data_IF_856776827197
#
_entry.id   IF_856776827197
#
_cell.length_a   1.000
_cell.length_b   1.000
_cell.length_c   1.000
_cell.angle_alpha   90.00
_cell.angle_beta   90.00
_cell.angle_gamma   90.00
#
_symmetry.space_group_name_H-M   'P 1'
#
loop_
_entity.id
_entity.type
_entity.pdbx_description
1 polymer ?
#
# COMPACT_ATOMS: atom_id res chain seq x y z
N UNK A 1 9.81 -23.51 2.21
CA UNK A 1 7.99 -23.73 1.97
C UNK A 1 7.75 -22.31 1.41
N UNK A 2 7.03 -22.23 0.64
CA UNK A 2 6.00 -21.04 0.38
C UNK A 2 5.24 -20.38 1.65
N UNK A 3 5.32 -19.01 1.34
CA UNK A 3 4.85 -18.60 2.16
C UNK A 3 3.02 -18.16 2.09
N UNK A 4 2.40 -18.57 2.81
CA UNK A 4 0.65 -18.59 2.60
C UNK A 4 0.30 -16.68 2.85
N UNK A 5 1.03 -15.82 2.87
CA UNK A 5 0.92 -14.56 2.92
C UNK A 5 2.16 -13.60 3.53
N UNK A 6 2.00 -12.82 1.85
CA UNK A 6 3.54 -11.48 2.27
C UNK A 6 2.64 -10.42 2.43
N UNK A 7 3.76 -10.06 3.62
CA UNK A 7 3.12 -8.79 3.71
C UNK A 7 4.22 -7.25 3.34
N UNK A 8 3.94 -6.27 2.54
CA UNK A 8 5.21 -5.30 2.72
C UNK A 8 4.50 -3.77 2.65
N UNK A 9 4.66 -3.73 3.97
CA UNK A 9 3.98 -2.04 4.23
C UNK A 9 4.87 -1.18 4.04
N UNK A 10 4.80 -0.04 3.16
CA UNK A 10 5.69 0.78 3.49
C UNK A 10 6.67 1.19 2.55
N UNK A 11 6.80 -0.21 1.38
CA UNK A 11 8.59 -0.23 1.23
C UNK A 11 8.25 -0.43 -0.23
N UNK A 12 7.32 -1.11 -0.95
CA UNK A 12 7.15 -2.01 -2.06
C UNK A 12 7.68 -0.58 -3.44
N UNK A 13 7.35 1.34 -2.90
CA UNK A 13 7.84 2.15 -3.53
C UNK A 13 9.21 2.02 -3.87
N UNK A 14 10.21 1.49 -2.32
CA UNK A 14 11.53 1.59 -2.93
C UNK A 14 12.01 0.86 -4.15
N UNK A 15 11.36 -0.74 -4.20
CA UNK A 15 11.88 -1.18 -5.44
C UNK A 15 11.39 -0.50 -6.86
N UNK A 16 10.63 0.20 -6.99
CA UNK A 16 10.37 1.50 -7.91
C UNK A 16 11.94 2.49 -8.79
N UNK A 17 12.68 2.47 -8.16
CA UNK A 17 14.13 3.33 -8.31
C UNK A 17 14.30 2.27 -9.45
N UNK A 18 14.46 1.01 -10.17
CA UNK A 18 14.72 1.06 -11.50
C UNK A 18 13.50 0.02 -12.11
N UNK A 19 13.34 -0.70 -13.16
CA UNK A 19 12.85 -1.45 -13.83
C UNK A 19 12.85 -2.84 -13.19
N UNK A 20 14.10 -3.35 -13.31
CA UNK A 20 15.03 -4.40 -12.75
C UNK A 20 14.77 -4.48 -11.83
N UNK A 21 14.96 -3.72 -10.52
CA UNK A 21 14.72 -3.60 -9.22
C UNK A 21 12.80 -3.82 -8.74
N UNK A 22 12.10 -3.62 -9.32
CA UNK A 22 10.50 -3.73 -9.46
C UNK A 22 10.23 -5.03 -10.23
N UNK A 23 10.24 -5.52 -10.79
CA UNK A 23 10.78 -7.05 -11.53
C UNK A 23 11.59 -7.76 -10.55
N UNK A 24 12.24 -7.46 -9.75
CA UNK A 24 13.08 -8.33 -8.95
C UNK A 24 12.44 -8.43 -7.61
N UNK A 25 11.24 -7.56 -7.38
CA UNK A 25 11.05 -7.33 -6.28
C UNK A 25 9.14 -8.39 -6.46
N UNK A 26 8.98 -8.03 -7.60
CA UNK A 26 7.88 -9.05 -7.85
C UNK A 26 7.97 -10.68 -8.17
N UNK A 27 9.05 -10.96 -8.43
CA UNK A 27 9.50 -12.23 -8.76
C UNK A 27 10.08 -12.67 -7.35
N UNK A 28 10.09 -12.00 -6.56
CA UNK A 28 10.75 -12.62 -4.90
C UNK A 28 9.27 -12.87 -4.34
N UNK A 29 8.69 -12.20 -4.59
CA UNK A 29 7.48 -12.32 -3.73
C UNK A 29 6.18 -13.71 -4.48
N UNK A 30 6.18 -13.48 -5.63
CA UNK A 30 5.50 -14.87 -6.46
C UNK A 30 6.66 -15.55 -6.36
N UNK A 31 7.47 -16.04 -6.45
CA UNK A 31 8.24 -17.58 -6.08
C UNK A 31 7.98 -17.89 -4.77
N UNK A 32 8.14 -16.92 -4.04
CA UNK A 32 8.15 -17.50 -2.39
C UNK A 32 6.58 -17.45 -1.89
N UNK A 33 5.57 -16.87 -2.84
CA UNK A 33 3.81 -17.14 -2.19
C UNK A 33 3.65 -18.41 -3.13
N UNK A 34 2.74 -19.12 -2.02
CA UNK A 34 2.04 -21.08 -2.48
C UNK A 34 1.10 -20.33 -3.88
N UNK A 35 0.42 -20.70 -4.49
CA UNK A 35 -0.71 -20.63 -5.21
C UNK A 35 -2.10 -20.89 -4.58
N UNK A 36 -2.72 -19.70 -4.67
CA UNK A 36 -3.62 -18.87 -3.45
C UNK A 36 -3.22 -18.40 -2.49
N UNK A 37 -2.18 -18.00 -2.26
CA UNK A 37 -1.14 -17.04 -1.45
C UNK A 37 -1.83 -15.74 -1.41
N UNK A 38 -1.56 -15.04 -0.73
CA UNK A 38 -2.02 -13.71 -0.78
C UNK A 38 -0.68 -12.63 -0.27
N UNK A 39 -0.62 -11.38 -1.15
CA UNK A 39 -0.12 -10.39 -1.17
C UNK A 39 -0.65 -9.15 -1.03
N UNK A 40 -0.30 -8.53 0.60
CA UNK A 40 -1.04 -7.53 1.26
C UNK A 40 0.14 -6.29 1.05
N UNK A 41 -0.28 -4.95 0.49
CA UNK A 41 1.04 -4.08 0.80
C UNK A 41 0.26 -2.36 1.01
N UNK A 42 1.11 -1.60 1.68
CA UNK A 42 0.63 0.18 1.48
C UNK A 42 2.19 0.69 0.94
N UNK A 43 1.93 1.56 0.38
CA UNK A 43 1.95 2.27 -0.93
C UNK A 43 1.84 3.26 -1.07
N UNK A 44 2.81 4.68 -1.01
CA UNK A 44 2.36 6.25 -1.50
C UNK A 44 1.57 5.54 -3.00
N UNK A 45 0.39 6.24 -2.61
CA UNK A 45 -0.60 6.40 -4.12
C UNK A 45 -0.43 7.80 -5.02
N UNK A 46 0.49 7.28 -6.45
CA UNK A 46 1.00 8.08 -7.20
C UNK A 46 -0.30 9.02 -7.38
N UNK A 47 -1.25 8.81 -7.76
CA UNK A 47 -2.17 9.70 -8.20
C UNK A 47 -2.31 11.16 -7.63
N UNK A 48 -2.47 10.49 -6.43
CA UNK A 48 -2.70 11.67 -4.78
C UNK A 48 -1.61 12.79 -5.21
N UNK A 49 0.04 12.07 -4.86
CA UNK A 49 0.91 12.89 -4.99
C UNK A 49 1.20 13.83 -6.13
N UNK A 50 1.02 13.40 -7.20
CA UNK A 50 1.01 13.88 -8.60
C UNK A 50 -0.06 14.97 -8.66
N UNK A 51 -1.06 14.53 -8.44
CA UNK A 51 -2.30 15.98 -8.32
C UNK A 51 -1.49 16.83 -7.43
N UNK A 52 -1.33 16.69 -6.23
CA UNK A 52 -0.68 17.82 -5.20
C UNK A 52 -0.02 18.39 -5.97
N UNK A 53 1.09 18.01 -6.39
CA UNK A 53 2.47 18.24 -7.12
C UNK A 53 2.02 19.39 -7.79
N UNK A 54 1.09 19.17 -9.18
CA UNK A 54 0.41 19.58 -9.92
C UNK A 54 -0.54 21.03 -9.51
N UNK A 55 -0.56 20.97 -8.46
CA UNK A 55 -1.46 21.99 -7.74
C UNK A 55 -0.84 22.56 -7.03
N UNK A 56 0.71 22.63 -6.70
CA UNK A 56 1.71 23.57 -5.79
C UNK A 56 2.29 24.38 -6.52
N UNK A 57 2.52 25.51 -6.07
CA UNK A 57 3.15 26.61 -7.17
C UNK A 57 4.40 25.93 -7.41
N UNK A 58 5.02 25.70 -6.85
CA UNK A 58 6.58 25.29 -6.88
C UNK A 58 6.58 23.68 -6.84
N UNK A 59 7.98 22.78 -6.70
CA UNK A 59 8.36 21.31 -6.32
C UNK A 59 8.35 20.62 -5.53
N UNK A 60 7.56 21.59 -4.33
CA UNK A 60 7.59 21.14 -2.88
C UNK A 60 5.60 21.64 -2.37
N UNK A 61 5.67 20.25 -2.12
CA UNK A 61 4.10 20.34 -1.06
C UNK A 61 4.06 19.61 0.18
N UNK A 62 3.24 20.02 1.33
CA UNK A 62 3.12 19.47 2.32
C UNK A 62 2.00 20.65 3.43
N UNK A 63 2.23 19.61 4.75
CA UNK A 63 1.45 20.80 5.32
C UNK A 63 2.65 20.84 6.86
N UNK A 64 1.74 20.71 8.26
CA UNK A 64 2.84 20.72 9.46
C UNK A 64 3.66 19.29 9.77
N UNK A 65 3.07 18.59 9.13
CA UNK A 65 3.39 17.02 9.82
C UNK A 65 4.24 16.33 8.16
N UNK A 66 4.05 16.58 7.09
CA UNK A 66 4.97 15.96 6.30
C UNK A 66 5.03 17.07 5.04
N UNK A 67 6.37 16.81 4.13
CA UNK A 67 6.78 17.63 2.89
C UNK A 67 6.98 16.90 2.21
N UNK A 68 7.00 16.69 0.68
CA UNK A 68 7.31 16.10 -0.65
C UNK A 68 7.87 17.07 -1.23
N UNK A 69 9.06 17.04 -2.00
CA UNK A 69 9.96 17.66 -2.99
C UNK A 69 10.39 16.82 -3.84
N UNK A 70 9.99 17.41 -5.17
CA UNK A 70 11.04 16.85 -6.13
C UNK A 70 12.04 18.12 -6.89
N UNK A 71 12.89 16.98 -7.43
CA UNK A 71 13.87 17.91 -8.83
C UNK A 71 13.72 18.40 -9.53
N UNK A 72 14.39 19.19 -9.55
CA UNK A 72 14.10 20.69 -11.07
C UNK A 72 13.75 19.29 -12.26
N UNK A 73 14.54 18.77 -12.47
CA UNK A 73 13.96 17.76 -13.75
C UNK A 73 12.66 17.51 -13.61
N UNK A 74 11.75 17.45 -12.43
CA UNK A 74 10.25 17.56 -12.84
C UNK A 74 9.55 18.88 -12.97
N UNK A 75 10.45 19.87 -13.28
CA UNK A 75 9.77 21.69 -13.23
C UNK A 75 8.51 21.10 -14.46
N UNK A 76 8.14 20.70 -14.95
CA UNK A 76 7.23 20.59 -16.34
C UNK A 76 6.25 19.96 -15.26
N UNK A 77 5.70 19.40 -14.24
CA UNK A 77 5.35 18.75 -14.10
C UNK A 77 4.31 17.33 -14.58
N UNK A 78 5.17 17.28 -15.88
CA UNK A 78 4.63 16.02 -16.84
C UNK A 78 5.64 14.48 -16.70
N UNK A 79 4.98 13.46 -16.67
CA UNK A 79 5.86 12.15 -16.06
C UNK A 79 5.47 11.55 -17.89
N UNK A 80 6.32 10.83 -18.69
CA UNK A 80 5.90 10.55 -19.76
C UNK A 80 5.98 9.24 -19.70
N UNK A 81 5.19 8.57 -20.33
CA UNK A 81 5.05 7.13 -20.41
C UNK A 81 5.39 6.17 -20.83
N UNK A 82 7.18 6.62 -21.23
CA UNK A 82 8.22 5.51 -21.92
C UNK A 82 9.18 5.23 -20.69
N UNK A 83 9.06 6.13 -19.69
CA UNK A 83 10.07 6.18 -18.47
C UNK A 83 9.59 6.37 -17.33
N UNK A 84 8.62 4.91 -16.82
CA UNK A 84 7.55 4.96 -15.68
C UNK A 84 8.49 4.52 -14.43
N UNK A 85 9.82 4.68 -14.27
CA UNK A 85 10.83 4.08 -13.10
C UNK A 85 11.80 5.13 -12.79
N UNK A 86 11.96 5.25 -11.81
CA UNK A 86 13.18 6.42 -11.34
C UNK A 86 12.43 7.41 -10.97
N UNK A 87 11.41 7.61 -11.09
CA UNK A 87 10.94 9.02 -10.83
C UNK A 87 10.83 9.46 -9.39
N UNK A 88 11.66 10.13 -9.07
CA UNK A 88 12.15 10.01 -7.37
C UNK A 88 11.91 11.68 -7.28
N UNK A 89 11.14 11.17 -5.36
CA UNK A 89 10.98 12.81 -4.79
C UNK A 89 11.61 11.98 -2.75
N UNK A 90 12.09 13.69 -2.52
CA UNK A 90 12.22 13.71 -1.26
C UNK A 90 10.92 13.36 -0.69
N UNK A 91 10.77 12.52 0.71
CA UNK A 91 9.76 12.62 1.48
C UNK A 91 10.04 12.97 2.79
N UNK A 92 9.60 13.60 3.52
CA UNK A 92 9.39 13.74 4.81
C UNK A 92 8.33 13.81 5.44
N UNK A 93 8.15 12.89 7.21
CA UNK A 93 7.64 12.90 7.96
C UNK A 93 7.79 13.39 8.84
N UNK A 94 7.24 14.08 9.93
CA UNK A 94 7.34 14.29 11.12
C UNK A 94 8.02 13.59 12.19
N UNK A 95 9.00 13.45 12.58
CA UNK A 95 9.36 12.19 13.88
C UNK A 95 9.71 10.71 13.51
N UNK A 96 9.75 10.67 11.84
CA UNK A 96 9.37 9.09 11.40
C UNK A 96 10.70 9.26 10.51
N UNK A 97 10.57 9.64 9.22
CA UNK A 97 11.40 9.27 7.90
C UNK A 97 11.88 10.81 7.13
N UNK A 98 13.20 10.85 6.61
CA UNK A 98 13.64 11.57 5.84
C UNK A 98 14.07 10.77 4.66
N UNK A 99 13.69 10.48 3.94
CA UNK A 99 14.35 9.77 2.59
C UNK A 99 14.21 9.66 1.15
N UNK A 100 14.29 9.20 0.53
CA UNK A 100 14.36 9.67 -0.78
C UNK A 100 13.34 8.49 -1.05
N UNK A 101 11.96 8.19 -2.02
CA UNK A 101 11.05 7.38 -2.69
C UNK A 101 11.24 7.46 -4.15
N UNK A 102 10.49 6.74 -4.61
CA UNK A 102 9.83 6.76 -5.96
C UNK A 102 8.58 6.24 -6.20
N UNK A 103 7.82 7.29 -7.45
CA UNK A 103 6.68 6.59 -7.81
C UNK A 103 6.14 5.85 -8.32
N UNK A 104 5.17 5.30 -8.17
CA UNK A 104 4.76 3.37 -8.66
C UNK A 104 3.39 3.85 -8.87
N UNK A 105 3.11 4.24 -10.89
CA UNK A 105 2.00 4.59 -11.11
C UNK A 105 1.47 3.19 -11.07
N UNK A 106 0.14 2.97 -10.36
CA UNK A 106 -0.55 2.03 -10.03
C UNK A 106 -0.79 0.99 -10.84
N UNK A 107 -0.94 1.56 -12.30
CA UNK A 107 -1.57 0.72 -13.75
C UNK A 107 -0.31 -0.10 -13.69
N UNK A 108 1.04 0.60 -13.85
CA UNK A 108 2.18 -0.53 -14.08
C UNK A 108 2.36 -1.44 -12.85
N UNK A 109 2.06 -1.01 -11.82
CA UNK A 109 2.55 -1.92 -11.25
C UNK A 109 1.67 -3.09 -10.99
N UNK A 110 0.03 -2.93 -10.79
CA UNK A 110 -0.85 -4.00 -11.70
C UNK A 110 -0.10 -5.06 -12.98
N UNK A 111 -0.09 -4.08 -13.74
CA UNK A 111 0.75 -4.69 -15.29
C UNK A 111 1.50 -5.51 -15.14
N UNK A 112 2.63 -5.25 -14.13
CA UNK A 112 3.85 -5.68 -14.16
C UNK A 112 3.20 -7.26 -12.91
N UNK A 113 2.59 -7.02 -11.78
CA UNK A 113 1.83 -7.85 -11.25
C UNK A 113 1.05 -9.59 -11.48
N UNK A 114 0.67 -8.98 -12.87
CA UNK A 114 0.03 -9.71 -13.48
C UNK A 114 1.04 -11.13 -14.75
N UNK A 115 2.10 -9.85 -14.75
CA UNK A 115 3.33 -11.16 -15.63
C UNK A 115 3.76 -11.61 -14.44
N UNK A 116 3.74 -11.74 -13.28
CA UNK A 116 4.25 -12.68 -12.54
C UNK A 116 3.16 -13.53 -11.63
N UNK A 117 1.95 -13.68 -11.87
CA UNK A 117 0.81 -14.62 -11.53
C UNK A 117 0.53 -14.15 -10.19
N UNK A 118 0.22 -12.43 -10.06
CA UNK A 118 -0.53 -11.96 -9.09
C UNK A 118 -1.34 -11.28 -9.72
N UNK A 119 -2.45 -11.71 -9.09
CA UNK A 119 -4.03 -10.49 -9.40
C UNK A 119 -4.25 -9.89 -8.88
N UNK A 120 -5.11 -8.70 -9.26
CA UNK A 120 -5.51 -7.81 -8.24
C UNK A 120 -6.99 -8.05 -7.30
N UNK A 121 -6.89 -8.07 -6.34
CA UNK A 121 -8.37 -8.37 -5.27
C UNK A 121 -8.77 -6.87 -5.34
N UNK A 122 -7.76 -5.97 -4.65
CA UNK A 122 -8.58 -5.24 -4.06
C UNK A 122 -7.35 -3.88 -4.36
N UNK A 123 -8.03 -2.50 -4.58
CA UNK A 123 -7.02 -1.18 -4.22
C UNK A 123 -7.50 -0.05 -3.55
N UNK A 124 -7.54 0.42 -2.88
CA UNK A 124 -8.03 1.24 -2.31
C UNK A 124 -7.06 2.43 -1.40
N UNK A 125 -7.22 3.74 -2.28
CA UNK A 125 -6.99 5.16 -1.15
C UNK A 125 -6.90 4.91 0.72
N UNK A 126 -6.49 5.54 1.33
CA UNK A 126 -6.63 5.03 2.89
C UNK A 126 -7.77 5.78 3.20
N UNK A 127 -8.30 6.71 2.86
CA UNK A 127 -9.76 7.84 3.35
C UNK A 127 -10.52 6.33 2.84
N UNK A 128 -10.71 6.28 1.60
CA UNK A 128 -11.88 5.43 1.25
C UNK A 128 -11.41 3.85 2.05
N UNK A 129 -10.95 3.16 2.29
CA UNK A 129 -10.66 2.32 3.23
C UNK A 129 -11.12 2.59 4.27
N UNK A 130 -10.90 3.59 5.21
CA UNK A 130 -11.08 3.62 6.67
C UNK A 130 -12.75 3.97 6.25
N UNK A 131 -13.31 4.99 5.38
CA UNK A 131 -14.44 5.08 5.35
C UNK A 131 -15.12 3.69 5.05
N UNK A 132 -14.81 3.09 4.21
CA UNK A 132 -15.86 1.79 4.59
C UNK A 132 -15.30 0.58 5.59
N UNK A 133 -14.76 0.35 6.32
CA UNK A 133 -14.06 -0.03 7.49
C UNK A 133 -15.37 0.10 8.27
N UNK A 134 -14.89 1.53 8.62
CA UNK A 134 -15.52 2.15 9.61
C UNK A 134 -16.79 1.97 9.71
N UNK A 135 -17.71 1.22 8.84
CA UNK A 135 -19.18 1.49 9.02
C UNK A 135 -19.34 -0.13 9.19
N UNK A 136 -18.18 -1.33 9.68
CA UNK A 136 -18.43 -2.19 10.12
C UNK A 136 -17.78 -2.18 11.76
N UNK A 137 -18.81 -2.17 12.82
CA UNK A 137 -18.80 -2.51 14.47
C UNK A 137 -17.52 -2.98 14.75
N UNK A 138 -17.24 -3.90 14.13
CA UNK A 138 -15.93 -4.51 15.15
C UNK A 138 -14.91 -3.82 14.93
N UNK A 139 -14.32 -3.22 13.81
CA UNK A 139 -13.45 -2.00 13.40
C UNK A 139 -13.43 -0.76 13.96
N UNK A 140 -14.51 -0.09 14.28
CA UNK A 140 -15.27 0.41 15.18
C UNK A 140 -14.43 0.21 16.14
N UNK A 141 -14.63 -0.35 17.36
CA UNK A 141 -13.94 -0.54 18.68
C UNK A 141 -12.36 -1.18 19.05
N UNK A 142 -12.17 -1.52 17.20
CA UNK A 142 -10.91 -1.83 17.31
C UNK A 142 -10.06 -0.62 17.64
N UNK A 143 -10.07 0.17 16.45
CA UNK A 143 -9.64 1.77 16.14
C UNK A 143 -9.83 2.69 17.19
N UNK A 144 -11.38 2.38 18.47
CA UNK A 144 -11.10 3.13 19.51
C UNK A 144 -10.05 2.59 20.50
N UNK A 145 -10.00 1.50 20.52
CA UNK A 145 -8.81 0.55 21.14
C UNK A 145 -7.65 1.16 21.11
N UNK A 146 -7.23 1.46 19.89
CA UNK A 146 -5.95 1.77 19.17
C UNK A 146 -5.88 3.21 19.48
N UNK A 147 -7.19 3.76 19.77
CA UNK A 147 -6.68 4.97 20.64
C UNK A 147 -6.84 6.46 18.71
N UNK A 148 -6.82 5.72 18.00
CA UNK A 148 -7.25 6.45 16.44
C UNK A 148 -8.40 7.18 16.16
N UNK A 149 -9.48 6.46 17.45
CA UNK A 149 -10.90 7.50 17.36
C UNK A 149 -11.28 8.41 18.37
N UNK A 150 -9.80 8.75 19.72
CA UNK A 150 -10.48 8.88 20.24
C UNK A 150 -10.18 8.09 21.87
N UNK A 151 -10.40 8.97 23.07
CA UNK A 151 -9.87 7.93 24.32
C UNK A 151 -11.27 7.59 24.69
N UNK A 152 -12.49 7.60 23.57
CA UNK A 152 -14.02 7.32 23.91
C UNK A 152 -14.84 8.35 25.31
N UNK A 153 -14.26 8.84 25.22
CA UNK A 153 -14.91 10.42 26.17
C UNK A 153 -15.52 11.47 25.10
N UNK A 154 -14.90 11.84 24.20
CA UNK A 154 -15.49 12.84 23.13
C UNK A 154 -15.97 12.69 21.79
N UNK A 155 -15.95 11.18 21.34
CA UNK A 155 -16.57 10.91 20.11
C UNK A 155 -15.69 11.80 19.15
N UNK A 156 -14.49 12.64 19.20
CA UNK A 156 -13.52 12.97 18.05
C UNK A 156 -12.42 12.67 17.90
N UNK A 157 -12.07 12.29 16.91
CA UNK A 157 -11.08 11.69 16.03
C UNK A 157 -9.29 12.29 16.86
N UNK A 158 -8.55 11.75 17.07
CA UNK A 158 -7.37 11.94 17.56
C UNK A 158 -6.77 12.38 16.53
N UNK A 159 -6.82 12.28 15.28
CA UNK A 159 -5.77 12.66 13.84
C UNK A 159 -6.38 14.17 13.94
N UNK A 160 -5.62 15.03 13.74
CA UNK A 160 -5.69 16.39 13.23
C UNK A 160 -5.92 16.32 12.03
N UNK A 161 -6.05 17.78 11.14
CA UNK A 161 -6.39 17.53 9.52
C UNK A 161 -5.37 17.54 8.71
N UNK A 162 -3.82 17.51 9.52
CA UNK A 162 -2.47 17.67 8.53
C UNK A 162 -2.48 16.09 9.10
N UNK A 163 -2.86 15.09 9.92
CA UNK A 163 -2.27 14.00 9.73
C UNK A 163 -3.35 12.87 9.33
N UNK A 164 -4.47 13.77 8.79
CA UNK A 164 -5.69 13.22 7.79
C UNK A 164 -4.80 13.16 6.69
N UNK A 165 -4.46 14.22 5.82
CA UNK A 165 -3.76 14.21 4.55
C UNK A 165 -2.89 13.98 4.55
N UNK A 166 -1.96 14.12 5.27
CA UNK A 166 -0.37 12.60 5.41
C UNK A 166 -1.41 11.02 5.05
N UNK A 167 -2.05 11.13 5.57
CA UNK A 167 -2.63 9.33 5.72
C UNK A 167 -3.42 9.15 4.00
N UNK A 168 -3.87 10.21 3.47
CA UNK A 168 -4.52 10.57 2.09
C UNK A 168 -3.21 9.87 1.15
N UNK A 169 -2.04 10.12 1.19
CA UNK A 169 -0.54 10.15 0.32
C UNK A 169 -0.67 8.76 0.38
N UNK A 170 -1.50 7.89 0.99
CA UNK A 170 -0.95 6.32 0.66
C UNK A 170 -2.76 5.56 0.25
N UNK A 171 -2.15 4.21 -0.33
CA UNK A 171 -3.08 2.93 -0.88
C UNK A 171 -2.65 1.99 0.24
N UNK A 172 -4.03 1.25 0.60
CA UNK A 172 -3.86 -0.14 0.45
C UNK A 172 -3.94 -1.24 -0.59
N UNK A 173 -3.42 -2.23 -1.02
CA UNK A 173 -3.15 -3.38 -2.15
C UNK A 173 -3.49 -4.77 -2.01
N UNK A 174 -4.14 -5.10 -2.12
CA UNK A 174 -3.97 -7.00 -2.00
C UNK A 174 -4.23 -7.14 -3.34
N UNK A 175 -3.13 -8.65 -3.62
CA UNK A 175 -2.65 -9.30 -4.95
C UNK A 175 -3.20 -10.74 -4.60
N UNK A 176 -3.25 -11.50 -5.10
CA UNK A 176 -3.83 -13.07 -4.78
C UNK A 176 -2.22 -13.92 -5.71
N UNK A 177 -2.13 -14.70 -5.64
CA UNK A 177 -1.44 -15.37 -6.27
C UNK A 177 -2.38 -16.37 -7.33
N UNK A 178 -2.20 -16.81 -8.74
CA UNK A 178 -2.63 -17.50 -9.57
C UNK A 178 -2.14 -18.84 -9.29
N UNK A 179 -3.53 -20.24 -9.77
CA UNK A 179 -3.24 -21.23 -9.36
C UNK A 179 -3.57 -21.93 -8.07
N UNK A 180 -3.80 -23.35 -8.64
CA UNK A 180 -4.98 -24.59 -7.73
C UNK A 180 -4.27 -24.68 -6.31
N UNK A 181 -4.40 -24.03 -4.90
CA UNK A 181 -3.92 -24.77 -3.89
C UNK A 181 -3.33 -25.84 -3.98
N UNK A 182 -2.05 -26.07 -3.45
CA UNK A 182 -1.65 -27.71 -2.80
C UNK A 182 -2.73 -28.49 -2.29
N UNK A 183 -3.27 -29.10 -2.95
CA UNK A 183 -3.94 -30.39 -1.74
C UNK A 183 -3.34 -31.33 -0.87
N UNK A 184 -2.61 -30.42 -0.04
CA UNK A 184 -2.18 -31.48 1.35
C UNK A 184 -3.21 -32.17 2.03
N UNK A 185 -3.06 -33.18 2.19
CA UNK A 185 -3.76 -34.10 3.13
C UNK A 185 -3.68 -33.56 4.35
N UNK A 186 -5.26 -32.79 4.72
CA UNK A 186 -5.28 -32.01 6.23
C UNK A 186 -5.05 -33.35 7.52
N UNK A 187 -4.03 -33.08 8.01
CA UNK A 187 -3.69 -34.11 8.87
C UNK A 187 -4.67 -33.63 10.02
N UNK A 188 -5.32 -34.82 10.59
CA UNK A 188 -6.83 -34.25 11.69
C UNK A 188 -6.53 -33.84 12.90
N UNK A 189 -4.96 -34.03 13.48
CA UNK A 189 -4.19 -33.85 14.83
C UNK A 189 -3.63 -32.56 15.03
N UNK A 190 -4.07 -31.69 13.87
CA UNK A 190 -3.29 -30.18 14.08
C UNK A 190 -4.71 -29.57 14.56
N UNK A 191 -4.67 -29.01 15.47
CA UNK A 191 -5.25 -27.78 16.22
C UNK A 191 -4.98 -26.21 15.69
N UNK A 192 -4.97 -26.44 13.70
CA UNK A 192 -4.91 -25.28 12.87
C UNK A 192 -6.17 -24.70 12.56
N UNK A 193 -6.45 -23.36 12.70
CA UNK A 193 -7.41 -22.26 12.34
C UNK A 193 -6.86 -22.70 10.81
N UNK A 194 -8.17 -21.83 10.31
CA UNK A 194 -8.05 -21.66 8.77
C UNK A 194 -6.92 -21.28 7.78
N UNK A 195 -5.96 -22.64 7.10
CA UNK A 195 -5.01 -22.40 6.48
C UNK A 195 -5.38 -22.16 5.55
N UNK A 196 -6.33 -21.66 4.94
CA UNK A 196 -6.55 -20.49 3.64
C UNK A 196 -7.77 -19.60 3.69
N UNK A 197 -7.04 -17.99 3.56
CA UNK A 197 -7.92 -17.05 3.85
C UNK A 197 -8.95 -16.89 2.07
N UNK A 198 -9.74 -16.93 2.62
CA UNK A 198 -10.96 -16.83 1.45
C UNK A 198 -10.52 -15.47 1.10
N UNK A 199 -11.94 -15.20 0.39
CA UNK A 199 -11.50 -13.43 -0.41
C UNK A 199 -12.90 -12.87 0.87
N UNK A 200 -13.53 -13.77 1.61
CA UNK A 200 -13.97 -12.74 2.38
C UNK A 200 -13.09 -12.54 4.01
N UNK A 201 -12.63 -13.81 4.36
CA UNK A 201 -10.93 -13.33 5.05
C UNK A 201 -10.41 -12.15 4.82
N UNK A 202 -9.79 -11.87 3.34
CA UNK A 202 -9.06 -10.45 3.27
C UNK A 202 -10.01 -9.68 3.45
N UNK A 203 -11.10 -9.13 3.53
CA UNK A 203 -12.40 -8.08 3.59
C UNK A 203 -12.46 -8.11 5.42
N UNK A 204 -11.45 -9.02 5.85
CA UNK A 204 -11.40 -8.77 7.49
C UNK A 204 -9.96 -8.65 8.24
N UNK A 205 -9.47 -8.44 7.08
CA UNK A 205 -7.72 -8.21 7.68
C UNK A 205 -7.41 -6.70 7.56
#
# INVERSE_FOLDING_TARGET
MPFDLISCQFAMHYSWSTEARARRALANVSALLRPGGIFIGTMPDANVIIKKLRQAQGLSFGNSVYSIEFSEEYSEKKFGSSDPFGIKYKFHLQDAVDCPEWIVPFHLFKEMAEEYDLELVFAKNSHAFIDEYMKKPEFVELMRRLGALGDGNQDQSTLSPDEWDAAYLYLSFVLKKKGQPDQRPINPRRDNGKMQLSKEDIMFI
#
